data_IF_761948016467
#
_entry.id   IF_761948016467
#
_cell.length_a   1.000
_cell.length_b   1.000
_cell.length_c   1.000
_cell.angle_alpha   90.00
_cell.angle_beta   90.00
_cell.angle_gamma   90.00
#
_symmetry.space_group_name_H-M   'P 1'
#
loop_
_entity.id
_entity.type
_entity.pdbx_description
1 polymer ?
#
# COMPACT_ATOMS: atom_id res chain seq x y z
N UNK A 1 9.69 10.70 27.79
CA UNK A 1 9.43 10.63 26.28
C UNK A 1 10.07 9.18 25.98
N UNK A 2 8.94 8.33 25.61
CA UNK A 2 8.74 6.99 24.69
C UNK A 2 9.75 6.58 23.73
N UNK A 3 10.69 6.31 23.47
CA UNK A 3 11.78 5.70 23.06
C UNK A 3 11.24 4.19 21.86
N UNK A 4 10.17 5.36 21.63
CA UNK A 4 9.76 4.06 20.34
C UNK A 4 10.17 3.97 19.12
N UNK A 5 10.21 2.83 18.87
CA UNK A 5 11.09 2.38 17.27
C UNK A 5 10.08 2.98 16.48
N UNK A 6 9.87 4.05 15.27
CA UNK A 6 8.78 4.44 14.78
C UNK A 6 9.26 3.46 13.63
N UNK A 7 9.53 3.41 12.71
CA UNK A 7 9.54 2.41 12.06
C UNK A 7 9.04 0.89 12.46
N UNK A 8 9.19 0.44 13.40
CA UNK A 8 8.55 -0.68 13.85
C UNK A 8 7.00 -0.72 14.37
N UNK A 9 6.97 0.70 15.17
CA UNK A 9 5.51 0.56 15.20
C UNK A 9 4.32 0.91 14.11
N UNK A 10 5.03 2.17 13.24
CA UNK A 10 4.46 1.86 12.00
C UNK A 10 3.90 0.75 11.35
N UNK A 11 4.97 -0.06 10.96
CA UNK A 11 5.09 -1.25 10.10
C UNK A 11 4.25 -2.21 10.85
N UNK A 12 4.29 -2.41 12.63
CA UNK A 12 3.19 -2.98 13.24
C UNK A 12 1.91 -2.51 12.86
N UNK A 13 1.56 -1.35 12.85
CA UNK A 13 0.20 -0.89 12.27
C UNK A 13 -0.12 -1.13 10.95
N UNK A 14 0.59 -0.52 9.82
CA UNK A 14 0.76 -0.95 8.20
C UNK A 14 0.39 -2.38 8.44
N UNK A 15 0.81 -3.73 9.26
CA UNK A 15 0.24 -5.23 8.96
C UNK A 15 -0.78 -4.93 9.53
N UNK A 16 -1.21 -4.71 10.56
CA UNK A 16 -2.52 -4.91 11.08
C UNK A 16 -3.41 -4.35 10.47
N UNK A 17 -3.72 -3.41 9.46
CA UNK A 17 -4.56 -2.82 8.37
C UNK A 17 -4.76 -3.62 7.02
N UNK A 18 -3.27 -4.09 6.98
CA UNK A 18 -2.93 -4.77 5.49
C UNK A 18 -3.70 -5.70 4.86
N UNK A 19 -4.92 -6.75 5.51
CA UNK A 19 -5.53 -7.61 4.92
C UNK A 19 -7.01 -5.99 4.57
N UNK A 20 -7.28 -5.66 5.27
CA UNK A 20 -8.43 -4.94 4.98
C UNK A 20 -8.36 -3.46 3.82
N UNK A 21 -7.11 -2.82 4.19
CA UNK A 21 -6.59 -2.23 2.78
C UNK A 21 -6.62 -3.17 1.18
N UNK A 22 -6.00 -4.11 0.98
CA UNK A 22 -5.94 -5.25 0.15
C UNK A 22 -6.90 -5.51 -0.22
N UNK A 23 -8.08 -5.72 0.53
CA UNK A 23 -9.54 -5.64 0.11
C UNK A 23 -9.88 -5.03 -0.68
N UNK A 24 -9.86 -3.58 -0.20
CA UNK A 24 -10.12 -2.44 -0.73
C UNK A 24 -9.76 -2.10 -1.72
N UNK A 25 -8.37 -2.17 -2.15
CA UNK A 25 -7.76 -2.32 -3.39
C UNK A 25 -8.18 -3.02 -4.58
N UNK A 26 -8.13 -4.88 -4.43
CA UNK A 26 -8.82 -5.18 -5.09
C UNK A 26 -10.09 -5.11 -5.59
N UNK A 27 -11.24 -4.31 -4.84
CA UNK A 27 -12.82 -4.48 -4.55
C UNK A 27 -12.80 -3.30 -5.65
N UNK A 28 -11.71 -2.46 -5.55
CA UNK A 28 -11.45 -0.86 -6.80
C UNK A 28 -10.94 -1.20 -8.20
N UNK A 29 -10.02 -2.54 -7.85
CA UNK A 29 -9.03 -2.92 -8.92
C UNK A 29 -10.28 -3.97 -9.65
N UNK A 30 -11.51 -4.10 -9.20
CA UNK A 30 -12.20 -5.37 -10.46
C UNK A 30 -13.22 -4.32 -10.66
N UNK A 31 -13.00 -2.62 -10.51
CA UNK A 31 -14.21 -1.79 -11.46
C UNK A 31 -12.87 -1.29 -12.63
N UNK A 32 -13.95 -0.36 -13.26
CA UNK A 32 -13.16 0.29 -14.66
C UNK A 32 -13.15 1.24 -14.41
N UNK A 33 -12.04 1.71 -14.61
CA UNK A 33 -11.28 3.25 -14.87
C UNK A 33 -9.57 3.21 -14.53
N UNK A 34 -8.81 4.91 -14.90
CA UNK A 34 -7.92 4.81 -14.70
C UNK A 34 -7.51 4.63 -13.19
N UNK A 35 -7.44 4.57 -12.20
CA UNK A 35 -7.38 4.10 -10.90
C UNK A 35 -7.18 2.35 -10.73
N UNK A 36 -8.25 1.80 -11.16
CA UNK A 36 -8.60 0.61 -11.59
C UNK A 36 -7.38 -0.11 -11.95
N UNK A 37 -7.07 0.35 -13.12
CA UNK A 37 -5.89 -0.01 -14.21
C UNK A 37 -4.72 -0.52 -13.56
N UNK A 38 -4.71 1.07 -13.00
CA UNK A 38 -3.24 1.33 -11.97
C UNK A 38 -3.43 0.53 -10.74
N UNK A 39 -4.05 0.45 -10.19
CA UNK A 39 -4.09 -1.07 -9.15
C UNK A 39 -4.05 -2.31 -9.74
N UNK A 40 -4.45 -2.67 -10.95
CA UNK A 40 -4.14 -4.15 -11.38
C UNK A 40 -3.54 -4.42 -11.68
N UNK A 41 -2.33 -3.40 -12.45
CA UNK A 41 -1.11 -2.95 -12.61
C UNK A 41 -0.11 -3.51 -11.98
N UNK A 42 -0.48 -2.68 -10.46
CA UNK A 42 0.41 -2.94 -9.37
C UNK A 42 0.39 -4.90 -8.66
N UNK A 43 -1.01 -4.97 -8.41
CA UNK A 43 -0.97 -6.27 -8.41
C UNK A 43 -0.41 -7.30 -9.04
N UNK A 44 -0.56 -7.15 -10.29
CA UNK A 44 0.22 -8.32 -11.26
C UNK A 44 1.26 -8.08 -11.44
N UNK A 45 2.38 -6.89 -11.01
CA UNK A 45 3.58 -6.56 -10.74
C UNK A 45 3.72 -7.32 -9.69
N UNK A 46 3.14 -7.54 -8.42
CA UNK A 46 3.40 -8.53 -7.14
C UNK A 46 2.76 -9.77 -7.13
N UNK A 47 1.78 -9.92 -8.22
CA UNK A 47 1.17 -11.50 -8.54
C UNK A 47 2.55 -12.28 -8.44
N UNK A 48 3.20 -11.85 -9.32
CA UNK A 48 4.50 -13.01 -10.26
C UNK A 48 5.01 -13.29 -9.08
N UNK A 49 5.26 -13.02 -7.83
CA UNK A 49 5.95 -13.40 -6.55
C UNK A 49 5.38 -12.82 -5.49
N UNK A 50 5.58 -14.04 -4.33
CA UNK A 50 5.68 -13.72 -2.88
C UNK A 50 4.89 -12.78 -2.42
N UNK A 51 3.71 -13.21 -2.63
CA UNK A 51 2.17 -12.46 -1.48
C UNK A 51 2.42 -12.97 -0.07
N UNK A 52 3.76 -13.96 -0.10
CA UNK A 52 3.64 -14.81 1.31
C UNK A 52 4.43 -13.56 2.34
N UNK A 53 5.73 -12.79 1.71
CA UNK A 53 6.42 -11.95 1.99
C UNK A 53 5.87 -10.85 2.78
N UNK A 54 6.58 -10.17 4.28
CA UNK A 54 5.80 -9.51 4.60
C UNK A 54 6.33 -7.89 4.20
N UNK A 55 7.23 -8.17 3.57
CA UNK A 55 7.95 -6.66 2.72
C UNK A 55 7.22 -6.09 1.69
N UNK A 56 7.12 -7.49 0.80
CA UNK A 56 6.34 -7.69 -0.27
C UNK A 56 4.67 -7.18 -0.44
N UNK A 57 4.36 -7.62 0.79
CA UNK A 57 3.10 -6.97 1.44
C UNK A 57 2.84 -5.33 1.49
N UNK A 58 3.62 -4.78 2.77
CA UNK A 58 4.17 -3.86 3.03
C UNK A 58 4.32 -2.89 1.67
N UNK A 59 5.37 -3.04 1.11
CA UNK A 59 5.65 -1.80 -0.12
C UNK A 59 3.87 -2.50 -1.14
N UNK A 60 3.35 -3.71 -1.79
CA UNK A 60 2.33 -3.41 -2.11
C UNK A 60 0.82 -1.98 -1.60
N UNK A 61 1.18 -2.27 -0.44
CA UNK A 61 -0.07 -1.27 0.13
C UNK A 61 0.62 -0.06 0.08
N UNK A 62 1.75 0.19 0.24
CA UNK A 62 2.80 1.83 0.24
C UNK A 62 2.02 1.81 -1.47
N UNK A 63 2.58 1.35 -1.88
CA UNK A 63 3.01 1.86 -3.71
C UNK A 63 0.97 2.23 -3.71
N UNK A 64 0.18 0.94 -3.68
CA UNK A 64 -1.25 1.07 -3.77
C UNK A 64 -2.28 1.95 -3.32
N UNK A 65 -1.96 2.76 -1.79
CA UNK A 65 -2.68 3.32 -0.92
C UNK A 65 -2.55 4.89 -1.61
N UNK A 66 -2.05 5.57 -2.16
CA UNK A 66 -1.97 6.90 -3.02
C UNK A 66 -2.62 6.84 -3.94
N UNK A 67 -2.23 5.65 -5.19
CA UNK A 67 -3.62 5.23 -6.54
C UNK A 67 -5.03 5.47 -5.87
N UNK A 68 -5.18 4.98 -4.94
CA UNK A 68 -6.58 4.41 -4.51
C UNK A 68 -7.10 5.96 -3.95
N UNK A 69 -6.36 6.66 -3.07
CA UNK A 69 -6.46 8.10 -2.42
C UNK A 69 -6.65 9.17 -4.25
N UNK A 70 -5.95 8.45 -5.18
CA UNK A 70 -6.16 9.31 -6.24
C UNK A 70 -5.47 10.41 -5.86
N UNK A 71 -3.97 10.41 -5.06
CA UNK A 71 -3.31 11.28 -5.15
C UNK A 71 -1.89 10.85 -5.94
N UNK A 72 -1.42 11.83 -5.98
CA UNK A 72 0.32 11.96 -7.10
C UNK A 72 1.04 11.01 -6.09
N UNK A 73 1.49 10.32 -6.64
CA UNK A 73 2.43 8.87 -6.17
C UNK A 73 3.85 9.54 -5.94
N UNK A 74 3.81 10.69 -6.28
CA UNK A 74 5.26 11.34 -6.06
C UNK A 74 5.45 12.24 -4.88
N UNK A 75 4.14 12.12 -4.15
CA UNK A 75 3.93 13.18 -2.91
C UNK A 75 3.62 12.78 -1.60
N UNK A 76 2.91 11.66 -1.78
CA UNK A 76 2.20 11.23 -0.42
C UNK A 76 2.86 10.64 0.44
N UNK A 77 3.93 10.10 0.20
CA UNK A 77 4.83 9.43 1.76
C UNK A 77 5.62 10.83 1.67
N UNK A 78 5.95 11.85 0.77
CA UNK A 78 7.06 12.90 1.20
C UNK A 78 7.30 13.62 2.05
N UNK A 79 5.71 13.62 2.54
CA UNK A 79 4.92 14.80 3.89
C UNK A 79 5.72 14.22 5.39
N UNK A 80 6.14 13.48 5.57
CA UNK A 80 6.79 13.07 7.12
C UNK A 80 8.02 13.37 7.19
N UNK A 81 8.47 14.12 6.64
CA UNK A 81 10.15 14.67 6.99
C UNK A 81 9.77 16.30 6.98
N UNK A 82 9.81 17.03 8.02
CA UNK A 82 9.53 17.94 8.20
C UNK A 82 10.00 18.55 9.70
#
# INVERSE_FOLDING_TARGET
ITNQNLPTTFYAQLDRHTPHLMALFIQKASKTGKTANALADIFKAHDAQELHDVHTRRTTVLHALPVYLREETSGFLRTCVG
#
